data_IF_580399347905
#
_entry.id   IF_580399347905
#
_cell.length_a   1.000
_cell.length_b   1.000
_cell.length_c   1.000
_cell.angle_alpha   90.00
_cell.angle_beta   90.00
_cell.angle_gamma   90.00
#
_symmetry.space_group_name_H-M   'P 1'
#
loop_
_entity.id
_entity.type
_entity.pdbx_description
1 polymer ?
#
# COMPACT_ATOMS: atom_id res chain seq x y z
N UNK A 1 18.89 -35.46 -9.39
CA UNK A 1 18.47 -35.43 -7.79
C UNK A 1 19.78 -35.21 -6.58
N UNK A 2 19.22 -33.85 -5.75
CA UNK A 2 20.28 -34.05 -4.76
C UNK A 2 19.33 -34.83 -3.46
N UNK A 3 20.65 -35.57 -2.62
CA UNK A 3 20.59 -36.23 -1.88
C UNK A 3 20.66 -35.51 -0.59
N UNK A 4 19.65 -35.60 0.18
CA UNK A 4 19.55 -34.80 1.52
C UNK A 4 19.67 -35.78 2.62
N UNK A 5 21.22 -35.76 3.89
CA UNK A 5 21.12 -36.33 5.00
C UNK A 5 20.77 -35.60 5.79
N UNK A 6 19.36 -36.54 6.70
CA UNK A 6 18.89 -35.67 7.62
C UNK A 6 19.58 -36.84 8.78
N UNK A 7 20.07 -35.93 10.13
CA UNK A 7 20.36 -36.65 11.77
C UNK A 7 18.83 -36.35 12.49
N UNK A 8 18.00 -37.14 12.96
CA UNK A 8 17.09 -36.78 13.62
C UNK A 8 17.64 -38.30 14.76
N UNK A 9 16.98 -37.67 16.27
CA UNK A 9 16.70 -39.11 17.27
C UNK A 9 16.17 -40.16 16.77
N UNK A 10 16.41 -41.47 17.57
CA UNK A 10 16.09 -42.51 17.38
C UNK A 10 14.32 -42.53 17.62
N UNK A 11 13.85 -41.88 18.46
CA UNK A 11 12.21 -41.79 19.09
C UNK A 11 11.84 -41.30 17.62
N UNK A 12 12.45 -39.57 17.06
CA UNK A 12 11.62 -39.04 16.02
C UNK A 12 11.94 -40.22 14.70
N UNK A 13 12.89 -41.13 14.16
CA UNK A 13 13.13 -41.78 13.24
C UNK A 13 11.98 -42.94 12.85
N UNK A 14 11.75 -43.42 14.59
CA UNK A 14 10.72 -44.50 14.42
C UNK A 14 9.27 -43.66 15.14
N UNK A 15 8.79 -42.52 14.98
CA UNK A 15 7.67 -42.29 15.04
C UNK A 15 7.23 -42.26 13.47
N UNK A 16 8.27 -41.93 12.55
CA UNK A 16 8.35 -41.47 11.41
C UNK A 16 8.29 -42.55 10.52
N UNK A 17 9.07 -43.76 10.94
CA UNK A 17 8.58 -45.12 10.39
C UNK A 17 7.04 -45.84 10.89
N UNK A 18 6.21 -45.67 11.77
CA UNK A 18 5.05 -45.89 12.18
C UNK A 18 4.24 -45.25 11.27
N UNK A 19 3.85 -43.95 10.90
CA UNK A 19 3.33 -42.94 10.08
C UNK A 19 3.54 -43.80 9.16
N UNK A 20 4.96 -43.79 8.39
CA UNK A 20 5.19 -44.39 6.74
C UNK A 20 4.63 -45.91 6.31
N UNK A 21 4.26 -46.60 7.76
CA UNK A 21 4.08 -48.43 7.93
C UNK A 21 2.30 -47.98 7.64
N UNK A 22 1.95 -47.09 8.53
CA UNK A 22 0.72 -47.02 8.30
C UNK A 22 -0.31 -46.30 6.99
N UNK A 23 0.62 -45.49 6.55
CA UNK A 23 0.59 -45.13 5.35
C UNK A 23 0.82 -45.95 3.41
N UNK A 24 1.46 -47.11 4.25
CA UNK A 24 1.99 -48.26 3.38
C UNK A 24 2.92 -48.25 2.37
N UNK A 25 4.03 -47.20 2.66
CA UNK A 25 5.23 -46.28 1.35
C UNK A 25 6.10 -46.65 2.27
N UNK A 26 7.71 -46.73 2.15
CA UNK A 26 8.74 -46.37 2.70
C UNK A 26 8.89 -45.62 3.51
N UNK A 27 10.12 -45.36 4.97
CA UNK A 27 9.83 -44.00 5.76
C UNK A 27 10.55 -43.11 4.94
N UNK A 28 11.53 -43.35 3.67
CA UNK A 28 11.96 -42.35 2.92
C UNK A 28 11.38 -41.66 1.66
N UNK A 29 10.09 -42.78 1.59
CA UNK A 29 9.13 -41.64 0.69
C UNK A 29 8.48 -41.17 1.04
N UNK A 30 7.89 -41.24 2.68
CA UNK A 30 6.95 -40.74 3.62
C UNK A 30 7.44 -39.51 3.86
N UNK A 31 8.76 -39.04 3.84
CA UNK A 31 9.76 -38.32 4.54
C UNK A 31 9.96 -37.36 3.32
N UNK A 32 10.53 -37.82 2.33
CA UNK A 32 10.20 -37.23 0.98
C UNK A 32 9.16 -36.78 0.32
N UNK A 33 7.96 -37.03 0.68
CA UNK A 33 6.42 -36.72 0.37
C UNK A 33 6.33 -35.64 1.08
N UNK A 34 6.65 -35.55 2.62
CA UNK A 34 6.56 -34.29 3.41
C UNK A 34 7.43 -32.92 3.29
N UNK A 35 8.42 -33.65 2.75
CA UNK A 35 9.37 -32.42 2.68
C UNK A 35 8.77 -31.99 0.77
N UNK A 36 8.54 -32.57 0.18
CA UNK A 36 8.16 -32.09 -0.97
C UNK A 36 6.69 -31.01 -0.78
N UNK A 37 5.93 -31.58 0.12
CA UNK A 37 4.40 -30.87 0.52
C UNK A 37 5.41 -29.44 1.40
N UNK A 38 6.26 -29.47 1.96
CA UNK A 38 7.13 -28.33 2.33
C UNK A 38 7.53 -27.66 1.85
N UNK A 39 8.08 -28.27 0.35
CA UNK A 39 9.10 -27.27 -0.73
C UNK A 39 8.18 -27.16 -1.83
N UNK A 40 7.57 -27.92 -2.51
CA UNK A 40 6.37 -27.29 -2.97
C UNK A 40 6.12 -25.73 -2.86
N UNK A 41 6.76 -25.05 -3.65
CA UNK A 41 5.58 -23.59 -3.55
C UNK A 41 4.41 -23.34 -3.75
N UNK A 42 3.97 -23.59 -2.64
CA UNK A 42 2.61 -23.03 -2.43
C UNK A 42 2.93 -21.70 -3.01
N UNK A 43 2.67 -21.43 -3.95
CA UNK A 43 2.96 -20.24 -5.22
C UNK A 43 3.09 -18.95 -4.29
N UNK A 44 4.20 -18.45 -3.71
CA UNK A 44 4.49 -17.89 -2.97
C UNK A 44 3.96 -16.79 -3.59
N UNK A 45 3.11 -15.79 -3.99
CA UNK A 45 2.65 -14.61 -4.60
C UNK A 45 3.20 -13.98 -4.06
N UNK A 46 4.33 -13.41 -5.15
CA UNK A 46 4.79 -11.84 -4.64
C UNK A 46 3.84 -10.88 -3.95
N UNK A 47 4.24 -10.74 -2.78
CA UNK A 47 3.69 -10.15 -1.88
C UNK A 47 2.70 -8.76 -2.45
N UNK A 48 2.01 -8.89 -3.52
CA UNK A 48 1.26 -7.99 -4.33
C UNK A 48 0.63 -6.81 -3.08
N UNK A 49 0.77 -6.08 -3.28
CA UNK A 49 0.41 -4.65 -1.79
C UNK A 49 -1.16 -4.92 -2.50
N UNK A 50 -1.52 -5.44 -1.49
CA UNK A 50 -3.21 -5.69 -1.12
C UNK A 50 -4.21 -6.33 -0.18
N UNK A 51 -3.56 -7.07 0.40
CA UNK A 51 -4.11 -8.00 1.43
C UNK A 51 -2.88 -8.65 2.26
N UNK A 52 -3.25 -8.15 3.32
CA UNK A 52 -2.39 -9.22 4.49
C UNK A 52 -2.46 -10.49 4.71
N UNK A 53 -1.41 -11.52 5.00
CA UNK A 53 -1.92 -12.62 4.96
C UNK A 53 -1.96 -13.44 6.20
N UNK A 54 -3.14 -14.01 6.53
CA UNK A 54 -3.27 -14.39 8.01
C UNK A 54 -2.28 -14.87 8.65
N UNK A 55 -2.49 -14.55 9.92
CA UNK A 55 -1.30 -14.86 11.20
C UNK A 55 -1.01 -16.74 11.20
N UNK A 56 0.22 -17.05 10.77
CA UNK A 56 0.04 -18.43 11.19
C UNK A 56 0.23 -19.02 12.20
N UNK A 57 0.18 -18.21 13.62
CA UNK A 57 0.27 -18.49 14.45
C UNK A 57 0.15 -16.68 15.56
N UNK A 58 -0.28 -16.96 16.54
CA UNK A 58 -0.15 -15.43 17.35
C UNK A 58 0.09 -15.99 18.92
N UNK A 59 0.62 -14.95 19.92
CA UNK A 59 1.41 -15.55 21.06
C UNK A 59 -0.29 -15.83 21.95
N UNK A 60 -0.51 -16.65 22.83
CA UNK A 60 -1.70 -16.66 23.68
C UNK A 60 -2.23 -15.45 24.48
N UNK A 61 -1.52 -14.51 24.46
CA UNK A 61 -1.96 -13.37 25.24
C UNK A 61 -2.44 -12.48 23.97
N UNK A 62 -2.75 -12.42 23.01
CA UNK A 62 -3.15 -12.03 22.06
C UNK A 62 -4.33 -12.92 21.70
N UNK A 63 -4.14 -14.23 21.60
CA UNK A 63 -5.45 -14.76 21.16
C UNK A 63 -6.51 -14.31 22.66
N UNK A 64 -6.18 -14.09 23.65
CA UNK A 64 -6.69 -14.17 24.69
C UNK A 64 -7.55 -12.51 24.88
N UNK A 65 -6.40 -11.44 24.14
CA UNK A 65 -7.15 -10.49 24.03
C UNK A 65 -8.11 -9.74 23.14
N UNK A 66 -8.09 -10.94 22.01
CA UNK A 66 -8.80 -10.06 20.65
C UNK A 66 -10.22 -11.80 21.02
N UNK A 67 -9.81 -12.35 21.77
CA UNK A 67 -11.12 -13.42 21.69
C UNK A 67 -12.04 -12.51 22.94
N UNK A 68 -11.69 -11.94 24.24
CA UNK A 68 -12.49 -10.96 24.95
C UNK A 68 -13.10 -10.03 24.37
N UNK A 69 -12.35 -8.99 23.01
CA UNK A 69 -12.53 -7.81 22.55
C UNK A 69 -13.83 -8.69 21.47
N UNK A 70 -13.69 -9.56 21.20
CA UNK A 70 -15.08 -10.10 20.17
C UNK A 70 -16.16 -10.45 21.25
N UNK A 71 -16.03 -11.03 22.32
CA UNK A 71 -16.59 -11.58 23.37
C UNK A 71 -17.31 -10.36 23.92
N UNK A 72 -17.21 -8.57 24.04
CA UNK A 72 -17.35 -7.67 24.89
C UNK A 72 -17.87 -6.98 23.17
N UNK A 73 -17.78 -7.16 22.13
CA UNK A 73 -18.48 -6.70 20.99
C UNK A 73 -19.44 -7.02 20.39
N UNK A 74 -19.52 -8.64 20.83
CA UNK A 74 -21.02 -9.11 20.54
C UNK A 74 -22.17 -8.76 21.79
N UNK A 75 -21.67 -8.24 22.59
CA UNK A 75 -22.14 -8.37 23.87
C UNK A 75 -22.69 -5.86 23.69
N UNK A 76 -21.99 -5.18 22.97
CA UNK A 76 -21.95 -3.84 23.11
C UNK A 76 -22.86 -3.94 21.64
N UNK A 77 -23.18 -4.48 20.78
CA UNK A 77 -23.75 -4.26 19.10
C UNK A 77 -25.17 -3.73 19.63
N UNK A 78 -25.45 -3.31 18.75
CA UNK A 78 -27.17 -3.62 18.25
C UNK A 78 -27.72 -4.71 17.97
N UNK A 79 -28.76 -5.35 18.92
CA UNK A 79 -29.09 -6.44 18.21
C UNK A 79 -29.68 -6.37 16.81
N UNK A 80 -30.04 -5.44 15.95
CA UNK A 80 -30.00 -5.41 14.44
C UNK A 80 -28.77 -5.18 13.90
N UNK A 81 -27.61 -5.44 14.67
CA UNK A 81 -26.36 -4.72 13.65
C UNK A 81 -26.42 -5.71 12.54
N UNK A 82 -25.67 -5.70 11.56
CA UNK A 82 -25.09 -6.44 10.51
C UNK A 82 -24.44 -5.94 9.63
N UNK A 83 -23.43 -4.42 9.75
CA UNK A 83 -22.51 -3.86 9.22
C UNK A 83 -21.47 -4.47 9.14
N UNK A 84 -20.24 -3.66 9.04
CA UNK A 84 -18.60 -3.64 9.01
C UNK A 84 -18.07 -4.39 10.39
N UNK A 85 -19.06 -4.73 11.11
CA UNK A 85 -18.77 -4.99 12.76
C UNK A 85 -19.67 -6.67 13.04
N UNK A 86 -20.27 -7.02 12.03
CA UNK A 86 -21.70 -8.43 11.99
C UNK A 86 -22.16 -7.98 12.78
N UNK A 87 -22.75 -9.38 13.49
CA UNK A 87 -24.00 -9.64 14.49
C UNK A 87 -23.15 -10.39 15.74
N UNK A 88 -24.02 -10.54 16.94
CA UNK A 88 -23.74 -11.09 17.88
C UNK A 88 -22.49 -13.47 17.74
N UNK A 89 -23.28 -13.52 16.95
CA UNK A 89 -22.88 -14.71 16.06
C UNK A 89 -21.55 -14.72 15.80
N UNK A 90 -21.62 -14.09 14.52
CA UNK A 90 -20.40 -13.83 14.06
C UNK A 90 -19.26 -13.33 14.85
N UNK A 91 -19.51 -12.93 16.29
CA UNK A 91 -18.62 -12.04 17.08
C UNK A 91 -17.80 -13.29 18.24
N UNK A 92 -19.41 -14.09 18.29
CA UNK A 92 -18.56 -15.39 19.05
C UNK A 92 -18.06 -16.37 18.48
N UNK A 93 -18.35 -16.78 17.03
CA UNK A 93 -17.75 -17.70 16.58
C UNK A 93 -16.07 -16.89 16.65
N UNK A 94 -15.74 -15.92 16.01
CA UNK A 94 -14.72 -15.25 16.07
C UNK A 94 -13.54 -15.63 17.52
N UNK A 95 -14.61 -15.28 18.46
CA UNK A 95 -13.86 -15.76 19.59
C UNK A 95 -13.42 -16.88 19.48
N UNK A 96 -14.32 -18.31 19.53
CA UNK A 96 -14.16 -19.55 19.29
C UNK A 96 -12.91 -19.45 18.57
N UNK A 97 -13.10 -19.32 17.63
CA UNK A 97 -11.92 -19.50 16.83
C UNK A 97 -10.27 -19.27 17.19
N UNK A 98 -10.31 -18.16 18.16
CA UNK A 98 -9.10 -17.75 18.79
C UNK A 98 -9.13 -18.89 19.79
N UNK A 99 -9.75 -19.15 20.40
CA UNK A 99 -10.08 -19.75 22.39
C UNK A 99 -9.58 -21.27 21.49
N UNK A 100 -10.33 -21.52 21.04
CA UNK A 100 -10.09 -23.26 20.22
C UNK A 100 -8.43 -23.52 19.39
N UNK A 101 -7.80 -22.55 18.67
CA UNK A 101 -6.00 -22.40 18.12
C UNK A 101 -6.46 -22.69 16.78
N UNK A 102 -8.06 -22.63 15.96
CA UNK A 102 -8.28 -22.97 14.61
C UNK A 102 -7.24 -21.96 13.64
N UNK A 103 -6.12 -22.12 13.12
CA UNK A 103 -4.79 -21.12 12.95
C UNK A 103 -5.44 -21.29 11.18
N UNK A 104 -6.32 -22.31 10.37
CA UNK A 104 -6.33 -21.78 9.36
C UNK A 104 -7.73 -21.27 9.33
N UNK A 105 -8.52 -20.75 10.21
CA UNK A 105 -9.38 -19.29 10.29
C UNK A 105 -8.77 -18.11 10.63
N UNK A 106 -7.67 -18.85 10.86
CA UNK A 106 -6.98 -16.83 11.45
C UNK A 106 -7.13 -15.80 10.19
N UNK A 107 -7.62 -15.85 9.40
CA UNK A 107 -8.23 -15.11 7.99
C UNK A 107 -8.98 -14.14 8.69
N UNK A 108 -10.04 -14.55 9.51
CA UNK A 108 -11.37 -14.27 9.79
C UNK A 108 -10.60 -12.86 10.84
N UNK A 109 -9.48 -12.74 11.48
CA UNK A 109 -8.43 -11.82 11.81
C UNK A 109 -8.26 -10.72 11.28
N UNK A 110 -7.68 -10.67 9.87
CA UNK A 110 -6.90 -9.86 9.13
C UNK A 110 -7.51 -9.89 7.93
N UNK A 111 -8.97 -10.46 7.41
CA UNK A 111 -9.30 -10.04 6.43
C UNK A 111 -10.36 -8.67 6.41
N UNK A 112 -9.51 -7.82 5.51
CA UNK A 112 -9.42 -6.47 4.99
C UNK A 112 -8.79 -5.71 5.19
N UNK A 113 -7.52 -6.32 5.96
CA UNK A 113 -5.94 -5.26 6.40
C UNK A 113 -5.52 -5.46 4.75
N UNK A 114 -4.92 -4.42 4.49
CA UNK A 114 -4.30 -4.19 3.67
C UNK A 114 -2.59 -3.91 3.87
N UNK A 115 -1.75 -4.27 3.14
CA UNK A 115 -0.94 -4.13 3.34
C UNK A 115 -0.20 -2.83 3.85
N UNK A 116 0.91 -2.73 4.84
CA UNK A 116 0.94 -1.56 5.48
C UNK A 116 1.53 -0.39 4.02
N UNK A 117 1.39 0.75 4.04
CA UNK A 117 1.65 1.86 3.68
C UNK A 117 3.05 2.06 4.17
N UNK A 118 3.80 1.82 3.69
CA UNK A 118 5.08 2.65 4.97
C UNK A 118 4.98 4.16 5.15
N UNK A 119 5.67 4.39 6.01
CA UNK A 119 6.02 5.78 6.79
C UNK A 119 6.71 6.38 5.27
N UNK A 120 7.32 6.27 4.66
CA UNK A 120 8.16 6.45 3.64
C UNK A 120 7.30 7.10 2.51
N UNK A 121 6.62 6.18 1.98
CA UNK A 121 5.68 6.27 0.87
C UNK A 121 4.24 6.83 1.10
N UNK A 122 3.76 6.83 2.62
CA UNK A 122 3.29 8.27 3.12
C UNK A 122 3.62 9.62 2.82
N UNK A 123 4.70 9.94 2.76
CA UNK A 123 5.74 11.26 3.07
C UNK A 123 5.89 11.39 1.36
N UNK A 124 6.01 10.46 0.43
CA UNK A 124 5.97 10.61 -0.48
C UNK A 124 4.76 11.18 -1.10
N UNK A 125 3.84 10.43 -1.16
CA UNK A 125 2.49 10.87 -1.52
C UNK A 125 1.89 12.61 -0.91
N UNK A 126 2.80 12.58 -0.03
CA UNK A 126 2.33 13.70 0.95
C UNK A 126 3.10 14.78 0.45
N UNK A 127 4.65 14.99 0.00
CA UNK A 127 5.42 15.80 -0.33
C UNK A 127 5.29 15.67 -2.33
N UNK A 128 4.27 14.79 -2.87
CA UNK A 128 3.97 15.01 -4.45
C UNK A 128 3.04 16.12 -4.03
N UNK A 129 1.87 15.99 -3.47
CA UNK A 129 0.10 16.55 -3.11
C UNK A 129 0.90 18.23 -3.10
N UNK A 130 2.06 18.20 -1.78
CA UNK A 130 2.50 20.00 -1.97
C UNK A 130 3.64 20.58 -3.17
N UNK A 131 3.87 19.37 -3.96
CA UNK A 131 4.49 20.02 -5.08
C UNK A 131 3.51 20.49 -6.30
N UNK A 132 2.42 19.82 -6.17
CA UNK A 132 1.46 19.74 -7.15
C UNK A 132 0.14 20.94 -6.71
N UNK A 133 0.26 20.98 -5.39
CA UNK A 133 -0.60 22.04 -4.70
C UNK A 133 0.07 24.00 -5.00
N UNK A 134 1.94 23.80 -4.83
CA UNK A 134 2.92 24.59 -5.27
C UNK A 134 2.40 25.07 -6.01
N UNK A 135 2.69 24.61 -7.20
CA UNK A 135 2.03 24.60 -8.96
C UNK A 135 0.68 25.40 -9.15
N UNK A 136 0.09 24.31 -8.80
CA UNK A 136 -1.58 25.01 -9.07
C UNK A 136 -1.88 26.52 -8.69
N UNK A 137 -1.22 26.77 -7.08
CA UNK A 137 -1.07 28.18 -7.15
C UNK A 137 -0.42 29.01 -7.33
N UNK A 138 0.56 28.83 -8.34
CA UNK A 138 1.64 29.44 -8.64
C UNK A 138 0.80 30.01 -10.18
N UNK A 139 0.86 28.70 -10.59
CA UNK A 139 -0.22 28.93 -12.21
C UNK A 139 -1.11 29.77 -11.70
N UNK A 140 -2.02 29.96 -10.71
CA UNK A 140 -3.40 30.97 -10.67
C UNK A 140 -2.71 32.14 -10.46
N UNK A 141 -1.67 32.30 -9.75
CA UNK A 141 -1.05 33.45 -9.31
C UNK A 141 -0.50 34.43 -10.66
N UNK A 142 0.39 33.65 -11.79
CA UNK A 142 0.23 34.46 -12.88
C UNK A 142 -0.50 34.70 -13.63
N UNK A 143 -1.21 34.00 -13.92
CA UNK A 143 -2.81 34.31 -14.60
C UNK A 143 -3.56 35.35 -14.17
N UNK A 144 -3.69 35.67 -12.27
CA UNK A 144 -4.16 37.18 -11.71
C UNK A 144 -2.99 38.25 -12.44
N UNK A 145 -1.36 38.25 -12.36
CA UNK A 145 -0.44 38.83 -12.65
C UNK A 145 -0.36 39.25 -14.58
N UNK A 146 -1.59 38.34 -15.03
CA UNK A 146 -1.73 39.02 -16.45
C UNK A 146 -0.80 38.13 -17.46
N UNK A 147 0.46 37.44 -16.98
CA UNK A 147 1.23 36.04 -17.62
C UNK A 147 0.55 34.83 -17.60
N UNK A 148 -0.06 34.23 -18.73
CA UNK A 148 -0.93 33.29 -18.71
C UNK A 148 0.17 32.00 -19.06
N UNK A 149 -0.29 30.90 -18.10
CA UNK A 149 0.11 29.68 -18.65
C UNK A 149 -0.37 29.12 -19.72
N UNK A 150 0.51 28.39 -20.70
CA UNK A 150 -0.28 28.20 -21.80
C UNK A 150 -0.91 26.19 -21.68
N UNK A 151 -1.77 26.44 -22.50
CA UNK A 151 -2.64 25.28 -21.22
C UNK A 151 -2.16 24.24 -21.85
N UNK A 152 -1.33 23.46 -23.06
CA UNK A 152 -0.98 22.41 -22.51
C UNK A 152 0.55 22.04 -21.28
N UNK A 153 1.07 23.17 -21.22
CA UNK A 153 1.87 23.38 -19.92
C UNK A 153 0.96 23.07 -18.74
N UNK A 154 -0.02 23.69 -18.08
CA UNK A 154 -1.03 23.68 -17.06
C UNK A 154 -1.46 21.96 -17.03
N UNK A 155 -1.88 21.63 -18.19
CA UNK A 155 -2.46 20.33 -18.22
C UNK A 155 -1.09 19.31 -17.69
N UNK A 156 -0.07 19.21 -18.23
CA UNK A 156 1.43 18.45 -18.21
C UNK A 156 1.80 18.60 -16.63
N UNK A 157 1.05 19.30 -15.63
CA UNK A 157 1.36 20.04 -14.34
C UNK A 157 0.19 19.95 -13.26
N UNK A 158 -1.29 19.38 -14.01
CA UNK A 158 -1.65 18.73 -13.13
C UNK A 158 -1.61 17.38 -12.32
N UNK A 159 -1.89 17.54 -11.35
CA UNK A 159 -2.27 16.19 -10.80
C UNK A 159 -2.96 15.00 -11.42
N UNK A 160 -2.72 13.99 -11.77
CA UNK A 160 -3.60 12.94 -12.18
C UNK A 160 -3.98 11.75 -11.29
N UNK A 161 -3.50 11.71 -10.44
CA UNK A 161 -3.40 10.88 -9.00
C UNK A 161 -2.65 9.69 -9.23
N UNK A 162 -3.06 8.22 -9.43
CA UNK A 162 -2.18 7.01 -9.03
C UNK A 162 -2.52 5.93 -9.94
N UNK A 163 -1.83 5.16 -10.42
CA UNK A 163 -2.43 3.62 -11.26
C UNK A 163 -3.15 2.76 -10.10
N UNK A 164 -4.60 2.40 -10.30
CA UNK A 164 -5.47 1.58 -9.61
C UNK A 164 -4.82 0.05 -9.67
N UNK A 165 -4.57 0.14 -10.35
CA UNK A 165 -4.07 -1.12 -11.09
C UNK A 165 -2.78 -1.78 -10.91
N UNK A 166 -1.92 -0.63 -10.36
CA UNK A 166 -0.90 -0.94 -9.95
C UNK A 166 -0.83 -1.21 -8.04
N UNK A 167 -0.26 -2.22 -7.60
CA UNK A 167 -0.35 -2.44 -6.12
C UNK A 167 -0.19 -1.22 -4.98
N UNK A 168 1.12 -0.84 -5.43
CA UNK A 168 1.49 0.39 -4.98
C UNK A 168 1.20 1.28 -4.60
N UNK A 169 0.99 1.70 -6.17
CA UNK A 169 0.29 3.06 -6.66
C UNK A 169 -1.52 3.46 -6.46
N UNK A 170 -2.20 1.81 -6.45
CA UNK A 170 -3.50 1.99 -5.87
C UNK A 170 -3.53 2.00 -4.85
N UNK A 171 -3.01 1.57 -3.25
CA UNK A 171 -2.33 2.03 -1.78
C UNK A 171 -2.19 3.61 -1.99
N UNK A 172 -1.32 3.73 -3.02
CA UNK A 172 -1.19 5.51 -2.50
C UNK A 172 -2.66 6.43 -2.88
N UNK A 173 -3.29 6.10 -4.28
CA UNK A 173 -4.94 6.18 -4.48
C UNK A 173 -5.42 6.31 -3.26
N UNK A 174 -5.67 5.11 -2.70
CA UNK A 174 -6.49 4.92 -1.31
C UNK A 174 -5.83 6.13 -0.25
N UNK A 175 -4.93 6.16 -0.56
CA UNK A 175 -4.44 7.28 0.73
C UNK A 175 -4.89 8.68 0.80
N UNK A 176 -4.72 8.61 -0.75
CA UNK A 176 -4.90 10.58 -1.17
C UNK A 176 -6.26 10.56 -1.08
N UNK A 177 -7.05 9.48 -1.09
CA UNK A 177 -8.82 9.49 -0.68
C UNK A 177 -9.20 10.00 0.09
N UNK A 178 -8.17 9.14 1.90
CA UNK A 178 -8.30 9.24 2.85
C UNK A 178 -7.87 10.43 3.29
N UNK A 179 -6.73 11.01 2.75
CA UNK A 179 -6.15 12.38 2.93
C UNK A 179 -7.05 13.43 2.99
N UNK A 180 -7.86 13.28 1.77
CA UNK A 180 -9.07 14.65 1.33
C UNK A 180 -10.61 14.04 1.42
N UNK A 181 -10.96 12.82 2.16
CA UNK A 181 -12.17 12.31 2.46
C UNK A 181 -13.34 13.60 3.50
N UNK A 182 -12.40 14.36 4.59
CA UNK A 182 -13.17 15.31 4.84
C UNK A 182 -13.27 16.56 4.49
N UNK A 183 -12.54 17.19 3.47
CA UNK A 183 -12.32 18.59 2.94
C UNK A 183 -11.35 19.63 3.81
N UNK A 184 -10.80 18.48 4.84
CA UNK A 184 -9.85 19.19 5.48
C UNK A 184 -8.41 19.81 4.78
N UNK A 185 -7.93 18.79 4.29
CA UNK A 185 -6.23 18.86 3.58
C UNK A 185 -6.59 18.29 2.01
N UNK A 186 -5.64 19.27 1.59
CA UNK A 186 -5.67 19.31 -0.20
C UNK A 186 -6.71 19.02 -1.25
N UNK A 187 -7.67 20.10 -0.70
CA UNK A 187 -8.91 19.81 -1.26
C UNK A 187 -9.41 20.76 -2.60
N UNK A 188 -7.48 21.62 -2.72
CA UNK A 188 -7.81 22.66 -3.75
C UNK A 188 -7.22 21.63 -4.98
N UNK A 189 -6.47 20.48 -4.82
CA UNK A 189 -6.57 19.09 -6.02
C UNK A 189 -8.07 18.40 -6.08
N UNK A 190 -8.63 18.83 -5.06
CA UNK A 190 -9.90 17.66 -5.79
C UNK A 190 -10.75 18.11 -7.06
N UNK A 191 -10.59 19.10 -7.75
CA UNK A 191 -10.81 19.21 -8.94
C UNK A 191 -10.58 18.55 -10.18
N UNK A 192 -8.79 18.56 -9.71
CA UNK A 192 -8.31 17.80 -10.79
C UNK A 192 -8.16 16.53 -10.64
N UNK A 193 -8.66 15.93 -9.67
CA UNK A 193 -8.72 14.54 -9.28
C UNK A 193 -10.53 14.04 -10.26
N UNK A 194 -11.13 15.06 -9.79
CA UNK A 194 -12.38 15.11 -10.54
C UNK A 194 -12.73 14.92 -11.82
N UNK A 195 -11.96 15.60 -12.52
CA UNK A 195 -11.32 15.49 -14.09
C UNK A 195 -10.21 14.60 -13.90
N UNK A 196 -10.19 13.90 -13.66
CA UNK A 196 -8.78 12.49 -14.08
C UNK A 196 -9.51 11.17 -13.56
N UNK A 197 -10.77 11.10 -14.11
CA UNK A 197 -11.89 9.91 -13.14
C UNK A 197 -11.20 9.64 -12.08
N UNK A 198 -11.50 10.35 -10.82
CA UNK A 198 -11.49 10.07 -9.34
C UNK A 198 -9.87 9.78 -9.23
N UNK A 199 -8.97 10.19 -9.74
CA UNK A 199 -7.62 10.06 -9.43
C UNK A 199 -7.00 8.76 -10.32
N UNK A 200 -8.12 8.13 -10.88
CA UNK A 200 -7.42 6.73 -11.40
C UNK A 200 -6.47 7.23 -12.85
N UNK A 201 -5.13 7.57 -12.27
CA UNK A 201 -4.18 7.92 -13.98
C UNK A 201 -4.37 6.48 -15.03
N UNK A 202 -4.83 5.86 -15.02
CA UNK A 202 -4.49 4.60 -15.53
C UNK A 202 -3.08 4.37 -16.36
N UNK A 203 -2.45 4.32 -15.55
CA UNK A 203 -0.49 4.32 -15.80
C UNK A 203 -0.09 4.88 -14.73
N UNK A 204 1.22 3.42 -14.72
CA UNK A 204 2.56 4.33 -13.88
C UNK A 204 2.50 5.75 -13.58
N UNK A 205 2.30 6.51 -12.54
CA UNK A 205 2.41 7.88 -12.20
C UNK A 205 3.91 8.06 -11.68
N UNK A 206 4.11 6.97 -10.68
CA UNK A 206 4.87 7.76 -8.93
C UNK A 206 6.48 7.82 -9.71
N UNK A 207 7.48 7.50 -10.78
CA UNK A 207 8.12 7.52 -11.12
C UNK A 207 8.74 8.84 -11.76
N UNK A 208 7.54 9.14 -12.46
CA UNK A 208 7.27 10.65 -13.25
C UNK A 208 7.02 11.80 -12.48
N UNK A 209 6.27 11.66 -11.16
CA UNK A 209 6.14 12.44 -10.13
C UNK A 209 7.52 12.48 -9.39
N UNK A 210 8.46 11.19 -8.87
CA UNK A 210 9.22 11.56 -8.38
C UNK A 210 9.91 12.27 -8.93
N UNK A 211 10.54 12.62 -10.35
CA UNK A 211 11.33 12.92 -10.92
C UNK A 211 11.41 14.67 -10.86
N UNK A 212 9.71 15.18 -10.78
CA UNK A 212 9.24 15.94 -11.06
C UNK A 212 9.71 17.23 -9.71
N UNK A 213 9.26 16.17 -9.04
CA UNK A 213 9.43 16.75 -7.00
C UNK A 213 11.15 16.54 -7.35
N UNK A 214 11.96 16.00 -7.66
CA UNK A 214 13.46 16.50 -7.60
C UNK A 214 13.65 17.23 -8.03
N UNK A 215 12.83 17.96 -9.05
CA UNK A 215 13.53 18.88 -9.78
C UNK A 215 13.06 20.47 -8.89
N UNK A 216 11.70 20.47 -8.22
CA UNK A 216 10.50 20.84 -7.63
C UNK A 216 11.83 21.00 -6.35
N UNK A 217 12.27 20.13 -5.83
CA UNK A 217 13.23 20.23 -4.70
C UNK A 217 14.73 21.26 -4.70
N UNK A 218 14.98 20.83 -6.14
CA UNK A 218 16.49 21.85 -6.25
C UNK A 218 15.49 22.88 -6.27
N UNK A 219 14.80 23.41 -6.89
CA UNK A 219 14.15 24.79 -7.16
C UNK A 219 14.17 25.53 -5.63
N UNK A 220 13.25 24.71 -4.85
CA UNK A 220 13.06 25.15 -3.28
C UNK A 220 14.33 25.50 -2.48
N UNK A 221 15.45 24.57 -2.86
CA UNK A 221 16.80 24.20 -2.11
C UNK A 221 17.62 25.58 -2.57
N UNK A 222 17.62 26.32 -3.94
CA UNK A 222 17.82 27.41 -4.32
C UNK A 222 17.81 28.51 -3.87
N UNK A 223 16.97 28.69 -3.11
CA UNK A 223 15.63 29.90 -2.74
C UNK A 223 16.77 30.05 -0.88
N UNK A 224 17.23 31.19 -0.92
CA UNK A 224 18.06 32.11 0.56
C UNK A 224 16.57 31.45 1.35
N UNK A 225 17.08 31.03 2.53
CA UNK A 225 16.02 31.17 3.99
C UNK A 225 16.07 32.06 4.48
N UNK A 226 14.83 32.93 4.01
CA UNK A 226 14.55 34.87 4.20
C UNK A 226 12.74 34.84 3.85
N UNK A 227 12.21 33.98 4.16
CA UNK A 227 10.62 34.12 4.42
C UNK A 227 9.97 35.83 4.34
N UNK A 228 9.29 35.80 3.24
CA UNK A 228 7.84 35.80 2.87
C UNK A 228 6.78 34.51 1.69
N UNK A 229 5.68 34.99 1.98
CA UNK A 229 5.07 33.84 1.08
C UNK A 229 5.15 33.58 0.19
N UNK A 230 5.36 34.74 -0.68
CA UNK A 230 5.42 34.44 -2.39
C UNK A 230 6.33 33.50 -2.84
N UNK A 231 7.35 33.64 -1.86
CA UNK A 231 8.73 32.82 -1.86
C UNK A 231 8.73 31.19 -1.95
N UNK A 232 7.22 30.94 -2.02
CA UNK A 232 7.38 29.29 -2.49
C UNK A 232 6.61 29.44 -3.73
N UNK A 233 5.82 30.25 -4.37
CA UNK A 233 5.59 30.36 -6.04
C UNK A 233 5.88 29.97 -6.88
N UNK A 234 6.24 29.44 -8.21
CA UNK A 234 7.18 29.19 -9.15
C UNK A 234 7.02 30.09 -9.98
N UNK A 235 8.32 30.72 -10.62
CA UNK A 235 8.39 31.37 -12.43
C UNK A 235 7.78 30.61 -13.09
N UNK A 236 7.33 31.02 -14.57
CA UNK A 236 6.70 30.15 -15.73
C UNK A 236 7.97 29.14 -16.03
N UNK A 237 9.45 29.85 -16.09
CA UNK A 237 10.42 29.06 -16.29
C UNK A 237 10.59 27.56 -15.46
N UNK A 238 10.21 28.04 -14.41
CA UNK A 238 10.17 27.12 -12.95
C UNK A 238 9.22 25.68 -13.09
N UNK A 239 8.24 26.60 -13.54
CA UNK A 239 7.34 25.61 -13.87
C UNK A 239 7.08 24.51 -15.18
N UNK A 240 7.90 25.00 -16.48
CA UNK A 240 8.59 24.93 -17.48
C UNK A 240 9.59 23.68 -17.10
N UNK A 241 10.44 23.57 -16.30
CA UNK A 241 11.68 22.69 -15.89
C UNK A 241 11.06 21.91 -15.17
N UNK A 242 9.99 21.84 -14.01
CA UNK A 242 9.14 20.37 -13.77
C UNK A 242 8.77 19.95 -14.61
N UNK A 243 8.19 20.57 -15.45
CA UNK A 243 7.09 19.85 -16.96
C UNK A 243 7.88 19.16 -17.35
N UNK A 244 9.18 19.58 -17.93
CA UNK A 244 10.05 18.82 -18.86
C UNK A 244 10.92 17.84 -17.92
N UNK A 245 11.20 18.06 -16.66
CA UNK A 245 10.99 16.64 -15.96
C UNK A 245 10.32 15.19 -16.32
N UNK A 246 9.31 15.43 -16.28
CA UNK A 246 8.34 14.20 -16.55
C UNK A 246 9.10 13.34 -17.88
N UNK A 247 9.59 13.78 -18.23
CA UNK A 247 10.37 13.21 -19.48
C UNK A 247 11.46 12.44 -18.96
N UNK A 248 11.41 10.93 -19.31
CA UNK A 248 12.37 10.31 -19.00
C UNK A 248 13.97 11.10 -19.46
N UNK A 249 15.28 11.37 -18.45
CA UNK A 249 16.45 11.64 -19.39
C UNK A 249 16.72 11.11 -21.08
N UNK A 250 16.43 9.83 -21.10
CA UNK A 250 16.71 9.37 -21.97
C UNK A 250 16.31 9.70 -23.65
N UNK A 251 15.03 10.08 -23.15
CA UNK A 251 14.26 10.54 -24.08
C UNK A 251 13.69 12.16 -24.59
N UNK A 252 14.74 12.73 -23.67
CA UNK A 252 15.14 14.15 -23.83
C UNK A 252 15.36 14.46 -25.08
N UNK A 253 14.68 15.35 -26.27
CA UNK A 253 15.17 15.95 -27.11
C UNK A 253 16.12 17.35 -26.60
N UNK A 254 18.01 17.21 -26.99
CA UNK A 254 18.13 18.01 -26.75
C UNK A 254 17.53 19.26 -27.51
N UNK A 255 17.37 20.57 -26.31
CA UNK A 255 17.13 21.99 -26.55
C UNK A 255 18.43 22.51 -27.30
N UNK A 256 18.38 22.70 -29.06
CA UNK A 256 19.98 23.14 -29.57
C UNK A 256 19.10 24.95 -29.46
#
# INVERSE_FOLDING_TARGET
MAVLNIRVDDRVRDQLKELADGHGVTTSEYVRDLLMEAVVPVFEREVEHGDEPPAESMRIVDRQVLSLLHRILGRVLPEDANDVDGDLEYQLMRAKILEEGYTGEYWYETAGFRTELSKRDCSRVSDILQMFRITTYSISDLESEGTPVAENLAHQLEFRGFDHNDALEGHMASYVEFLMRDGERWTELQPQLERNDRGNSHMPMLDTYLRMLSEFRRIMDSRKRGVRRPDYLLSLEELERIADARVHPSHRTPKS
#
